data_IF_538408833607
#
_entry.id   IF_538408833607
#
_cell.length_a   1.000
_cell.length_b   1.000
_cell.length_c   1.000
_cell.angle_alpha   90.00
_cell.angle_beta   90.00
_cell.angle_gamma   90.00
#
_symmetry.space_group_name_H-M   'P 1'
#
loop_
_entity.id
_entity.type
_entity.pdbx_description
1 polymer ?
#
# COMPACT_ATOMS: atom_id res chain seq x y z
N UNK A 1 34.26 34.31 4.70
CA UNK A 1 34.66 33.06 3.78
C UNK A 1 33.54 31.73 3.99
N UNK A 2 32.84 31.60 3.12
CA UNK A 2 31.20 30.97 2.70
C UNK A 2 31.67 29.64 2.65
N UNK A 3 30.95 28.75 3.74
CA UNK A 3 31.41 27.40 3.72
C UNK A 3 30.51 26.85 1.84
N UNK A 4 31.32 26.04 1.27
CA UNK A 4 30.70 25.49 0.04
C UNK A 4 29.85 23.96 0.25
N UNK A 5 28.81 24.19 0.31
CA UNK A 5 27.95 22.74 -0.24
C UNK A 5 28.08 22.38 -0.99
N UNK A 6 28.39 22.45 -1.79
CA UNK A 6 28.21 22.24 -3.36
C UNK A 6 29.55 21.06 -3.46
N UNK A 7 30.16 20.45 -2.70
CA UNK A 7 31.05 19.49 -2.30
C UNK A 7 30.78 18.01 -2.71
N UNK A 8 29.47 18.13 -2.55
CA UNK A 8 28.90 16.61 -1.96
C UNK A 8 28.64 15.85 -3.13
N UNK A 9 28.18 16.63 -4.15
CA UNK A 9 27.64 15.91 -5.42
C UNK A 9 29.05 15.40 -6.50
N UNK A 10 29.79 14.98 -5.71
CA UNK A 10 30.95 14.41 -6.88
C UNK A 10 30.73 12.74 -6.78
N UNK A 11 29.89 12.69 -8.10
CA UNK A 11 30.04 10.99 -8.77
C UNK A 11 29.85 10.08 -7.84
N UNK A 12 28.92 8.90 -7.49
CA UNK A 12 29.27 7.56 -7.17
C UNK A 12 27.47 7.20 -7.44
N UNK A 13 27.34 5.78 -7.37
CA UNK A 13 25.97 5.06 -7.52
C UNK A 13 25.34 5.71 -6.71
N UNK A 14 24.07 5.48 -7.51
CA UNK A 14 22.44 5.79 -5.92
C UNK A 14 22.65 5.19 -5.11
N UNK A 15 22.30 5.45 -3.72
CA UNK A 15 22.41 5.30 -2.18
C UNK A 15 21.54 4.07 -2.19
N UNK A 16 22.06 3.31 -1.63
CA UNK A 16 20.85 1.99 -1.58
C UNK A 16 19.52 2.73 -0.46
N UNK A 17 19.53 3.81 -0.09
CA UNK A 17 18.45 4.51 0.48
C UNK A 17 17.46 5.05 -0.58
N UNK A 18 18.09 5.63 -1.78
CA UNK A 18 17.76 6.43 -3.15
C UNK A 18 17.07 5.23 -3.50
N UNK A 19 17.93 4.51 -3.82
CA UNK A 19 17.64 3.17 -4.41
C UNK A 19 16.08 2.61 -3.95
N UNK A 20 16.37 2.35 -2.74
CA UNK A 20 15.10 1.62 -1.87
C UNK A 20 13.63 3.01 -1.79
N UNK A 21 14.05 4.25 -1.98
CA UNK A 21 13.22 5.11 -1.66
C UNK A 21 12.63 5.47 -3.42
N UNK A 22 12.91 5.26 -4.07
CA UNK A 22 12.95 5.02 -5.82
C UNK A 22 11.81 3.82 -5.89
N UNK A 23 12.30 2.58 -5.62
CA UNK A 23 11.25 1.87 -5.31
C UNK A 23 9.66 1.25 -5.07
N UNK A 24 9.44 2.15 -3.65
CA UNK A 24 9.01 2.27 -3.11
C UNK A 24 7.89 3.39 -3.29
N UNK A 25 8.78 4.28 -4.03
CA UNK A 25 7.96 5.58 -4.51
C UNK A 25 7.31 4.94 -6.09
N UNK A 26 7.36 4.16 -6.32
CA UNK A 26 6.29 3.37 -7.62
C UNK A 26 5.49 2.37 -7.13
N UNK A 27 5.86 2.12 -5.88
CA UNK A 27 4.95 0.60 -5.09
C UNK A 27 3.21 1.77 -4.50
N UNK A 28 3.66 3.09 -3.70
CA UNK A 28 3.06 3.64 -2.98
C UNK A 28 2.32 4.60 -4.27
N UNK A 29 2.53 4.88 -5.46
CA UNK A 29 1.72 5.16 -6.71
C UNK A 29 1.04 4.30 -7.15
N UNK A 30 1.21 3.31 -6.86
CA UNK A 30 0.62 1.91 -7.82
C UNK A 30 -0.66 1.50 -6.59
N UNK A 31 -0.49 2.00 -4.85
CA UNK A 31 -1.50 1.64 -4.09
C UNK A 31 -2.17 2.64 -4.35
N UNK A 32 -1.54 4.11 -4.49
CA UNK A 32 -2.55 5.10 -4.55
C UNK A 32 -3.67 4.97 -5.63
N UNK A 33 -3.25 4.35 -6.75
CA UNK A 33 -4.00 4.19 -8.06
C UNK A 33 -5.09 2.97 -7.79
N UNK A 34 -4.78 1.81 -6.97
CA UNK A 34 -5.63 0.99 -6.00
C UNK A 34 -6.70 1.65 -5.76
N UNK A 35 -6.48 2.67 -4.11
CA UNK A 35 -7.01 3.54 -3.82
C UNK A 35 -8.15 3.89 -4.55
N UNK A 36 -7.61 5.30 -5.63
CA UNK A 36 -8.30 5.71 -6.44
C UNK A 36 -9.32 4.69 -7.20
N UNK A 37 -9.40 3.64 -8.03
CA UNK A 37 -10.13 3.16 -8.65
C UNK A 37 -10.78 2.39 -7.86
N UNK A 38 -10.94 1.80 -6.33
CA UNK A 38 -11.66 1.55 -5.47
C UNK A 38 -12.98 2.72 -5.16
N UNK A 39 -12.30 3.26 -4.75
CA UNK A 39 -13.32 4.69 -4.63
C UNK A 39 -13.75 5.22 -5.89
N UNK A 40 -13.87 4.85 -6.87
CA UNK A 40 -14.27 5.40 -8.04
C UNK A 40 -15.60 4.43 -8.34
N UNK A 41 -15.01 3.44 -8.11
CA UNK A 41 -16.22 2.29 -8.30
C UNK A 41 -17.17 2.30 -7.20
N UNK A 42 -16.75 2.57 -6.09
CA UNK A 42 -17.80 2.53 -4.73
C UNK A 42 -18.77 3.81 -5.06
N UNK A 43 -18.10 4.97 -5.65
CA UNK A 43 -19.05 5.64 -5.62
C UNK A 43 -19.74 5.65 -7.04
N UNK A 44 -19.71 4.88 -7.65
CA UNK A 44 -20.82 4.58 -9.18
C UNK A 44 -20.69 5.58 -10.16
N UNK A 45 -19.08 6.50 -9.74
CA UNK A 45 -18.61 7.69 -10.83
C UNK A 45 -18.31 7.22 -12.19
N UNK A 46 -18.14 5.87 -12.59
CA UNK A 46 -17.24 5.66 -14.14
C UNK A 46 -17.74 4.22 -14.18
N UNK A 47 -18.21 3.87 -15.44
CA UNK A 47 -18.64 2.93 -15.76
C UNK A 47 -17.60 1.90 -16.73
N UNK A 48 -16.83 2.40 -16.87
CA UNK A 48 -14.94 2.47 -17.54
C UNK A 48 -14.21 1.67 -16.52
N UNK A 49 -14.55 2.08 -15.00
CA UNK A 49 -13.43 1.43 -14.29
C UNK A 49 -12.59 0.24 -14.41
N UNK A 50 -11.33 -0.14 -14.15
CA UNK A 50 -11.20 -1.75 -14.57
C UNK A 50 -11.30 -2.48 -13.45
N UNK A 51 -11.30 -3.85 -13.82
CA UNK A 51 -10.81 -4.39 -12.50
C UNK A 51 -9.58 -4.11 -11.57
N UNK A 52 -10.15 -4.32 -10.52
CA UNK A 52 -8.54 -3.72 -9.25
C UNK A 52 -7.67 -4.69 -9.43
N UNK A 53 -7.58 -6.48 -9.90
CA UNK A 53 -6.56 -6.54 -10.74
C UNK A 53 -5.86 -6.78 -11.40
N UNK A 54 -6.24 -5.73 -12.22
CA UNK A 54 -5.73 -5.34 -13.44
C UNK A 54 -5.13 -4.24 -13.54
N UNK A 55 -4.75 -2.82 -12.57
CA UNK A 55 -4.00 -2.37 -11.71
C UNK A 55 -2.79 -2.60 -11.64
N UNK A 56 -1.10 -2.66 -12.82
CA UNK A 56 -0.58 -3.67 -12.92
C UNK A 56 0.55 -3.17 -11.62
N UNK A 57 1.22 -3.93 -10.86
CA UNK A 57 2.29 -3.45 -9.84
C UNK A 57 3.32 -3.30 -10.63
N UNK A 58 4.35 -2.38 -9.93
CA UNK A 58 5.51 -1.66 -10.98
C UNK A 58 6.30 -3.03 -11.04
N UNK A 59 7.06 -3.19 -12.32
CA UNK A 59 8.03 -4.31 -12.35
C UNK A 59 9.04 -3.66 -12.02
N UNK A 60 9.75 -5.05 -11.01
CA UNK A 60 10.85 -4.87 -10.78
C UNK A 60 12.56 -5.60 -11.21
N UNK A 61 12.23 -6.15 -12.29
CA UNK A 61 13.00 -7.02 -13.18
C UNK A 61 14.71 -6.70 -13.14
N UNK A 62 14.89 -5.41 -12.75
CA UNK A 62 15.94 -4.87 -13.38
C UNK A 62 16.79 -3.87 -11.89
N UNK A 63 15.90 -3.94 -10.80
CA UNK A 63 16.08 -2.99 -9.18
C UNK A 63 16.54 -3.55 -8.58
N UNK A 64 18.08 -3.19 -7.97
CA UNK A 64 18.51 -3.88 -7.20
C UNK A 64 18.81 -3.63 -5.95
N UNK A 65 17.29 -2.38 -5.55
CA UNK A 65 17.07 -2.23 -4.10
C UNK A 65 16.46 -3.15 -3.62
N UNK A 66 16.86 -2.79 -2.26
CA UNK A 66 16.66 -4.03 -0.88
C UNK A 66 15.16 -4.28 -1.08
N UNK A 67 14.44 -3.35 -1.03
CA UNK A 67 12.62 -3.40 -1.50
C UNK A 67 12.73 -4.57 -2.62
N UNK A 68 13.36 -4.00 -3.80
CA UNK A 68 12.76 -4.70 -5.16
C UNK A 68 13.11 -6.02 -4.82
N UNK A 69 14.68 -6.13 -4.60
CA UNK A 69 15.09 -7.82 -3.84
C UNK A 69 14.20 -8.73 -3.12
N UNK A 70 13.71 -7.95 -1.93
CA UNK A 70 12.75 -8.49 -0.90
C UNK A 70 11.41 -9.25 -1.98
N UNK A 71 10.68 -8.18 -2.97
CA UNK A 71 9.66 -8.78 -3.40
C UNK A 71 10.09 -10.13 -4.36
N UNK A 72 10.72 -9.78 -5.20
CA UNK A 72 12.02 -11.11 -5.97
C UNK A 72 12.16 -11.49 -5.46
N UNK A 73 12.83 -12.46 -4.04
CA UNK A 73 13.28 -13.06 -3.54
C UNK A 73 11.71 -14.38 -2.58
N UNK A 74 10.91 -12.83 -2.55
CA UNK A 74 9.61 -13.70 -1.70
C UNK A 74 8.22 -14.20 -2.73
N UNK A 75 8.53 -13.88 -4.10
CA UNK A 75 7.65 -14.03 -5.08
C UNK A 75 6.55 -13.03 -4.21
N UNK A 76 6.35 -11.84 -4.26
CA UNK A 76 5.34 -11.31 -3.29
C UNK A 76 4.31 -11.31 -4.68
N UNK A 77 2.78 -11.90 -4.57
CA UNK A 77 1.88 -11.59 -5.36
C UNK A 77 1.29 -10.28 -4.86
N UNK A 78 0.30 -9.81 -5.82
CA UNK A 78 -0.43 -8.43 -5.97
C UNK A 78 -1.09 -8.46 -4.55
N UNK A 79 -1.11 -9.14 -4.04
CA UNK A 79 -2.56 -8.86 -2.30
C UNK A 79 -1.37 -8.90 -1.50
N UNK A 80 -0.18 -9.54 -1.89
CA UNK A 80 1.30 -9.39 -0.53
C UNK A 80 1.91 -8.48 -0.86
N UNK A 81 1.75 -7.74 -2.20
CA UNK A 81 2.51 -6.12 -2.26
C UNK A 81 1.62 -4.90 -1.72
N UNK A 82 0.43 -5.43 -1.58
CA UNK A 82 -0.93 -4.04 -1.53
C UNK A 82 -0.13 -4.06 0.54
N UNK A 83 -0.44 -5.59 0.97
CA UNK A 83 -0.54 -5.61 2.01
C UNK A 83 0.72 -4.98 3.04
N UNK A 84 1.71 -5.69 2.45
CA UNK A 84 3.00 -4.41 2.21
C UNK A 84 3.11 -3.26 2.37
N UNK A 85 2.58 -2.59 1.14
CA UNK A 85 2.71 -0.97 1.26
C UNK A 85 1.71 -0.39 2.12
N UNK A 86 0.87 -1.14 2.22
CA UNK A 86 -0.50 -0.55 3.33
C UNK A 86 0.02 -0.73 4.99
N UNK A 87 0.35 -1.22 5.05
CA UNK A 87 1.89 -1.93 6.30
C UNK A 87 2.75 -0.42 6.82
N UNK A 88 3.44 -0.31 5.08
CA UNK A 88 4.77 0.78 5.33
C UNK A 88 4.03 2.31 5.29
N UNK A 89 2.63 2.19 4.96
CA UNK A 89 2.20 3.74 4.54
C UNK A 89 2.23 4.54 5.53
N UNK A 90 1.91 4.08 7.32
CA UNK A 90 1.77 5.02 8.54
C UNK A 90 3.09 5.71 8.60
N UNK A 91 4.20 4.92 8.58
CA UNK A 91 5.90 5.62 8.89
C UNK A 91 6.46 6.36 7.54
N UNK A 92 6.30 5.69 6.27
CA UNK A 92 6.73 6.46 5.07
C UNK A 92 5.68 7.59 4.10
N UNK A 93 4.45 7.35 4.04
CA UNK A 93 3.52 8.32 3.60
C UNK A 93 2.38 8.03 4.17
N UNK A 94 2.05 8.46 4.84
CA UNK A 94 0.65 8.47 5.71
C UNK A 94 -0.55 8.85 4.86
N UNK A 95 0.17 10.41 4.34
CA UNK A 95 -1.20 11.07 3.29
C UNK A 95 -1.68 10.36 2.65
N UNK A 96 -1.33 8.88 1.47
CA UNK A 96 -1.64 7.76 0.83
C UNK A 96 -3.08 7.48 1.24
N UNK A 97 -3.07 7.07 2.71
CA UNK A 97 -4.73 6.95 3.55
C UNK A 97 -5.62 7.89 3.30
N UNK A 98 -5.17 8.87 3.44
CA UNK A 98 -6.49 10.07 3.42
C UNK A 98 -7.41 9.99 2.67
N UNK A 99 -7.38 9.60 1.20
CA UNK A 99 -8.84 9.28 0.56
C UNK A 99 -9.68 8.41 1.33
N UNK A 100 -9.33 7.26 2.07
CA UNK A 100 -10.18 6.50 2.73
C UNK A 100 -10.61 7.11 4.17
N UNK A 101 -10.08 8.38 4.79
CA UNK A 101 -10.71 8.62 5.68
C UNK A 101 -11.71 10.11 5.37
N UNK A 102 -12.64 9.79 4.24
CA UNK A 102 -13.45 10.76 3.13
C UNK A 102 -14.69 10.73 4.51
N UNK A 103 -14.85 11.72 4.63
CA UNK A 103 -16.51 11.71 5.70
C UNK A 103 -17.45 11.22 5.04
N UNK A 104 -18.39 10.12 5.68
CA UNK A 104 -19.91 9.50 5.35
C UNK A 104 -20.50 11.19 6.07
N UNK A 105 -21.11 12.21 4.23
CA UNK A 105 -21.41 13.41 5.19
C UNK A 105 -22.86 13.32 5.84
N UNK A 106 -23.71 12.27 5.89
CA UNK A 106 -24.76 12.01 6.77
C UNK A 106 -24.23 11.61 8.23
N UNK A 107 -23.39 11.09 8.90
CA UNK A 107 -22.84 10.05 9.45
C UNK A 107 -21.58 11.69 10.38
N UNK A 108 -21.06 11.85 9.53
CA UNK A 108 -20.08 13.15 9.88
C UNK A 108 -18.71 12.08 10.79
N UNK A 109 -18.74 10.80 10.24
CA UNK A 109 -17.25 10.17 10.11
C UNK A 109 -16.85 9.21 9.33
N UNK A 110 -16.02 8.69 9.13
CA UNK A 110 -15.02 7.87 8.14
C UNK A 110 -16.20 6.99 7.53
N UNK A 111 -16.55 6.44 6.56
CA UNK A 111 -17.10 4.78 6.20
C UNK A 111 -16.38 3.72 6.94
N UNK A 112 -17.36 2.63 7.70
CA UNK A 112 -16.77 2.02 8.08
C UNK A 112 -15.98 0.85 7.36
N UNK A 113 -17.09 0.66 6.16
CA UNK A 113 -16.26 -0.71 5.39
C UNK A 113 -15.43 -0.09 4.77
N UNK A 114 -14.19 1.34 4.93
CA UNK A 114 -13.14 1.49 4.72
C UNK A 114 -12.09 0.77 5.51
N UNK A 115 -12.69 0.72 6.61
CA UNK A 115 -11.57 0.15 7.43
C UNK A 115 -10.71 0.16 8.01
N UNK A 116 -9.86 2.17 7.91
CA UNK A 116 -8.84 2.47 8.40
C UNK A 116 -9.45 2.67 10.17
N UNK A 117 -8.73 2.05 10.61
CA UNK A 117 -8.16 2.32 11.94
C UNK A 117 -7.29 3.45 12.39
N UNK A 118 -7.59 4.27 13.57
CA UNK A 118 -6.57 5.53 14.49
C UNK A 118 -6.22 5.00 15.57
N UNK A 119 -4.90 5.02 15.63
CA UNK A 119 -3.93 5.36 16.95
C UNK A 119 -3.71 6.53 17.47
N UNK A 120 -2.88 6.31 18.50
CA UNK A 120 -2.23 7.72 18.87
C UNK A 120 -1.11 8.14 18.25
N UNK A 121 -0.64 7.37 17.23
CA UNK A 121 0.32 7.76 16.64
C UNK A 121 0.43 7.78 14.64
N UNK A 122 -0.91 7.68 14.71
CA UNK A 122 -1.82 7.65 13.46
C UNK A 122 -2.71 7.02 12.79
N UNK A 123 -2.70 6.68 11.57
CA UNK A 123 -4.11 6.29 10.39
C UNK A 123 -3.05 4.91 10.35
N UNK A 124 -3.76 3.53 10.39
CA UNK A 124 -3.56 2.79 9.77
C UNK A 124 -4.94 1.81 8.98
N UNK A 125 -4.13 1.08 7.78
CA UNK A 125 -5.00 -0.01 6.92
C UNK A 125 -5.18 -1.05 7.85
N UNK A 126 -6.22 -1.60 7.55
CA UNK A 126 -6.11 -2.94 8.83
C UNK A 126 -6.96 -4.15 7.45
N UNK A 127 -7.11 -5.03 7.74
CA UNK A 127 -7.66 -6.26 7.19
C UNK A 127 -8.98 -5.89 6.22
N UNK A 128 -9.82 -5.21 7.32
CA UNK A 128 -10.77 -4.53 6.42
C UNK A 128 -10.57 -3.82 5.06
N UNK A 129 -9.21 -2.67 5.67
CA UNK A 129 -9.23 -2.03 4.25
C UNK A 129 -8.61 -2.60 3.08
N UNK A 130 -8.15 -3.50 3.29
CA UNK A 130 -7.39 -4.67 2.19
C UNK A 130 -8.60 -5.48 1.61
N UNK A 131 -9.61 -5.87 2.55
CA UNK A 131 -10.96 -6.61 1.83
C UNK A 131 -11.58 -5.38 1.21
N UNK A 132 -12.13 -4.29 1.43
CA UNK A 132 -12.62 -3.26 1.26
C UNK A 132 -11.47 -2.36 -0.48
N UNK A 133 -10.85 -2.83 -0.66
CA UNK A 133 -9.70 -2.64 -1.50
C UNK A 133 -10.40 -3.85 -2.96
N UNK A 134 -10.14 -5.28 -2.23
CA UNK A 134 -10.07 -5.43 -3.13
C UNK A 134 -11.29 -6.57 -3.41
N UNK A 135 -12.10 -6.42 -2.72
CA UNK A 135 -13.75 -6.44 -3.13
C UNK A 135 -14.72 -5.87 -3.05
N UNK A 136 -14.69 -4.30 -2.15
CA UNK A 136 -15.76 -3.67 -2.22
C UNK A 136 -16.45 -4.42 -0.96
N UNK A 137 -17.65 -4.24 -0.84
CA UNK A 137 -19.28 -4.76 -0.03
C UNK A 137 -19.39 -6.05 -0.96
N UNK A 138 -18.34 -6.52 -1.41
CA UNK A 138 -18.85 -8.27 -1.83
C UNK A 138 -18.37 -9.14 -0.84
N UNK A 139 -19.28 -9.67 0.03
CA UNK A 139 -18.70 -10.90 1.53
C UNK A 139 -17.99 -11.28 1.10
N UNK A 140 -17.98 -12.72 -0.38
CA UNK A 140 -17.47 -13.46 -0.62
C UNK A 140 -16.00 -12.96 -0.69
N UNK A 141 -15.67 -11.71 -1.27
CA UNK A 141 -14.36 -11.29 -1.56
C UNK A 141 -13.42 -11.01 0.22
N UNK A 142 -14.81 -10.42 0.35
CA UNK A 142 -14.05 -10.25 1.70
C UNK A 142 -14.10 -11.78 2.86
N UNK A 143 -14.40 -12.68 2.78
CA UNK A 143 -14.02 -13.57 3.09
C UNK A 143 -13.00 -14.34 2.74
N UNK A 144 -12.71 -14.25 1.57
CA UNK A 144 -11.07 -14.79 1.13
C UNK A 144 -10.16 -14.18 1.78
N UNK A 145 -10.19 -12.36 2.01
CA UNK A 145 -8.85 -11.84 2.34
C UNK A 145 -9.18 -12.50 3.77
N UNK A 146 -9.75 -12.10 4.72
CA UNK A 146 -9.94 -12.78 6.08
C UNK A 146 -9.56 -14.05 5.97
N UNK A 147 -9.74 -14.82 5.19
CA UNK A 147 -8.71 -16.35 4.78
C UNK A 147 -7.69 -16.76 4.75
N UNK A 148 -7.36 -15.55 3.91
CA UNK A 148 -6.10 -15.17 3.35
C UNK A 148 -4.61 -15.09 4.62
N UNK A 149 -5.49 -13.67 5.18
CA UNK A 149 -4.94 -13.18 6.43
C UNK A 149 -4.62 -14.27 7.62
N UNK A 150 -6.06 -15.02 7.88
CA UNK A 150 -5.29 -16.34 8.88
C UNK A 150 -4.94 -17.04 8.49
N UNK A 151 -4.75 -17.85 7.53
CA UNK A 151 -4.63 -19.19 7.33
C UNK A 151 -2.89 -19.57 6.33
N UNK A 152 -2.45 -18.07 5.75
CA UNK A 152 -1.14 -17.49 4.98
C UNK A 152 -0.68 -16.91 5.41
N UNK A 153 -0.78 -15.54 6.44
CA UNK A 153 0.01 -14.73 6.86
C UNK A 153 0.07 -14.92 8.30
N UNK A 154 -0.61 -15.41 9.30
CA UNK A 154 -0.44 -14.92 10.71
C UNK A 154 0.45 -16.12 10.81
N UNK A 155 0.57 -17.60 10.37
CA UNK A 155 1.94 -18.73 10.72
C UNK A 155 2.76 -17.82 10.56
N UNK A 156 3.01 -17.29 9.23
CA UNK A 156 3.91 -16.99 8.83
C UNK A 156 4.70 -15.84 9.75
N UNK A 157 3.92 -14.65 10.18
CA UNK A 157 4.11 -14.19 11.34
C UNK A 157 4.98 -14.46 12.55
N UNK A 158 4.08 -15.54 12.74
CA UNK A 158 4.58 -16.49 14.30
C UNK A 158 5.66 -17.03 13.73
N UNK A 159 6.67 -17.33 12.71
CA UNK A 159 7.95 -17.50 12.75
C UNK A 159 8.96 -16.52 12.82
N UNK A 160 8.45 -15.69 12.10
CA UNK A 160 9.17 -13.96 12.27
C UNK A 160 9.22 -13.08 13.07
N UNK A 161 8.34 -13.73 14.06
CA UNK A 161 7.78 -12.50 15.23
C UNK A 161 8.14 -13.54 16.77
N UNK A 162 9.14 -12.99 17.54
CA UNK A 162 9.51 -14.24 18.76
C UNK A 162 8.64 -14.21 20.25
#
# INVERSE_FOLDING_TARGET
MQNNIYSIYSQTSSSRAEDNARSLSYEFAWCEQVIETRLRQYAGQDDDCPPIRDITPPVHHRDDSEFACFVRQHQLNFIERLILILALAPAIKPRMLDPLLQPNEALNRPYTEFGCCFEDDGVFASGETLAFLLSGDELDGRFQVQHYLLVTIQPALNYLLP
#
